data_IF_215785185372
#
_entry.id   IF_215785185372
#
_cell.length_a   1.000
_cell.length_b   1.000
_cell.length_c   1.000
_cell.angle_alpha   90.00
_cell.angle_beta   90.00
_cell.angle_gamma   90.00
#
_symmetry.space_group_name_H-M   'P 1'
#
loop_
_entity.id
_entity.type
_entity.pdbx_description
1 polymer ?
#
# COMPACT_ATOMS: atom_id res chain seq x y z
N UNK A 1 -16.72 -35.90 -0.73
CA UNK A 1 -16.17 -34.45 -0.91
C UNK A 1 -16.92 -33.77 -1.24
N UNK A 2 -17.11 -32.89 0.10
CA UNK A 2 -17.64 -31.56 0.13
C UNK A 2 -16.21 -30.36 -0.25
N UNK A 3 -17.31 -30.36 -1.70
CA UNK A 3 -16.40 -28.83 -2.05
C UNK A 3 -16.75 -27.51 -0.92
N UNK A 4 -16.13 -27.88 -0.47
CA UNK A 4 -15.74 -25.96 0.38
C UNK A 4 -15.62 -25.38 -0.57
N UNK A 5 -16.55 -24.49 -1.45
CA UNK A 5 -16.33 -23.36 -2.34
C UNK A 5 -16.53 -22.18 -1.83
N UNK A 6 -15.68 -21.56 -0.91
CA UNK A 6 -15.56 -20.27 -0.26
C UNK A 6 -15.90 -19.03 -1.24
N UNK A 7 -17.05 -18.52 -0.58
CA UNK A 7 -17.57 -17.73 -2.05
C UNK A 7 -16.43 -16.49 -2.53
N UNK A 8 -16.32 -16.64 -3.95
CA UNK A 8 -15.42 -16.02 -4.30
C UNK A 8 -14.72 -14.62 -4.35
N UNK A 9 -16.18 -13.57 -3.90
CA UNK A 9 -15.87 -12.11 -3.03
C UNK A 9 -15.35 -12.60 -1.77
N UNK A 10 -15.31 -13.26 -1.19
CA UNK A 10 -14.91 -13.04 0.46
C UNK A 10 -12.90 -12.65 0.25
N UNK A 11 -12.77 -13.93 -0.66
CA UNK A 11 -11.22 -14.73 -1.17
C UNK A 11 -10.57 -13.13 -1.96
N UNK A 12 -11.41 -12.21 -2.94
CA UNK A 12 -10.98 -11.36 -4.00
C UNK A 12 -10.81 -10.25 -2.53
N UNK A 13 -11.76 -9.87 -1.87
CA UNK A 13 -10.99 -8.52 -0.69
C UNK A 13 -10.22 -8.90 0.25
N UNK A 14 -10.22 -10.06 0.83
CA UNK A 14 -9.18 -10.47 1.37
C UNK A 14 -7.41 -10.29 1.22
N UNK A 15 -7.53 -11.30 -0.80
CA UNK A 15 -6.41 -10.91 -1.45
C UNK A 15 -6.27 -9.31 -1.53
N UNK A 16 -7.27 -8.46 -1.40
CA UNK A 16 -7.20 -7.19 -1.90
C UNK A 16 -6.42 -6.39 -0.60
N UNK A 17 -6.98 -6.54 1.03
CA UNK A 17 -6.38 -6.28 1.69
C UNK A 17 -4.92 -6.35 2.13
N UNK A 18 -4.86 -7.87 1.74
CA UNK A 18 -3.36 -8.39 2.03
C UNK A 18 -2.17 -7.43 0.65
N UNK A 19 -2.47 -7.60 -0.61
CA UNK A 19 -1.91 -6.61 -1.18
C UNK A 19 -1.79 -5.58 -1.43
N UNK A 20 -2.74 -4.36 -1.29
CA UNK A 20 -2.78 -3.31 -0.20
C UNK A 20 -1.71 -3.19 1.16
N UNK A 21 -2.02 -4.12 2.27
CA UNK A 21 -1.45 -4.14 3.26
C UNK A 21 0.88 -4.45 2.62
N UNK A 22 0.45 -5.14 1.38
CA UNK A 22 2.00 -5.93 1.29
C UNK A 22 2.55 -4.40 0.34
N UNK A 23 1.92 -3.36 -0.73
CA UNK A 23 2.24 -2.69 -1.01
C UNK A 23 2.74 -1.72 -0.20
N UNK A 24 2.13 -1.24 1.30
CA UNK A 24 2.72 -0.71 2.13
C UNK A 24 3.66 -0.53 2.69
N UNK A 25 3.91 -2.08 3.14
CA UNK A 25 4.68 -2.46 3.76
C UNK A 25 6.22 -1.97 3.38
N UNK A 26 6.06 -2.12 1.48
CA UNK A 26 7.51 -1.86 1.13
C UNK A 26 7.05 -0.84 0.64
N UNK A 27 5.96 0.01 0.54
CA UNK A 27 6.53 1.61 0.19
C UNK A 27 7.07 2.30 1.74
N UNK A 28 7.12 1.68 2.65
CA UNK A 28 7.40 2.02 3.68
C UNK A 28 8.70 1.74 4.45
N UNK A 29 9.21 0.84 3.74
CA UNK A 29 10.41 -0.02 3.69
C UNK A 29 11.89 1.27 2.66
N UNK A 30 10.81 1.18 1.28
CA UNK A 30 11.46 1.82 0.37
C UNK A 30 11.83 3.79 0.75
N UNK A 31 10.76 4.34 1.64
CA UNK A 31 10.60 5.27 1.97
C UNK A 31 12.01 5.84 3.35
N UNK A 32 11.52 4.88 4.29
CA UNK A 32 12.91 4.79 5.35
C UNK A 32 14.40 4.67 4.84
N UNK A 33 14.30 3.64 3.77
CA UNK A 33 15.90 3.65 3.06
C UNK A 33 16.27 4.88 2.30
N UNK A 34 15.65 5.75 1.72
CA UNK A 34 15.62 6.72 0.92
C UNK A 34 15.92 8.29 1.34
N UNK A 35 15.06 8.07 3.02
CA UNK A 35 15.46 8.99 3.71
C UNK A 35 14.55 10.41 2.87
N UNK A 36 13.70 10.59 2.26
CA UNK A 36 12.51 11.66 1.93
C UNK A 36 13.20 12.85 2.88
N UNK A 37 13.00 14.44 2.17
CA UNK A 37 12.65 15.39 3.11
C UNK A 37 11.35 15.91 2.44
N UNK A 38 10.54 15.55 2.00
CA UNK A 38 9.14 16.04 1.93
C UNK A 38 8.12 15.33 1.13
N UNK A 39 7.00 15.83 1.60
CA UNK A 39 5.70 14.94 1.23
C UNK A 39 5.84 14.30 -0.22
N UNK A 40 6.16 15.74 -1.00
CA UNK A 40 6.17 15.30 -2.58
C UNK A 40 7.12 14.00 -3.16
N UNK A 41 8.39 13.89 -2.13
CA UNK A 41 8.83 13.01 -2.60
C UNK A 41 8.54 11.25 -1.93
N UNK A 42 7.89 11.05 -0.73
CA UNK A 42 7.27 9.94 -0.46
C UNK A 42 6.20 10.03 -1.40
N UNK A 43 5.27 10.74 -1.90
CA UNK A 43 4.38 10.61 -2.73
C UNK A 43 4.71 10.02 -4.28
N UNK A 44 5.96 10.17 -4.38
CA UNK A 44 6.83 9.74 -5.82
C UNK A 44 7.13 8.09 -5.21
N UNK A 45 7.65 7.87 -4.30
CA UNK A 45 7.47 6.77 -3.41
C UNK A 45 6.93 5.70 -3.73
N UNK A 46 5.72 6.03 -2.70
CA UNK A 46 4.90 5.38 -3.09
C UNK A 46 4.11 5.35 -4.53
N UNK A 47 3.96 5.92 -5.15
CA UNK A 47 3.54 5.71 -6.86
C UNK A 47 4.07 5.02 -7.12
N UNK A 48 5.27 4.97 -7.55
CA UNK A 48 6.72 3.69 -8.54
C UNK A 48 6.25 2.55 -7.85
N UNK A 49 5.94 2.24 -6.24
CA UNK A 49 5.61 1.38 -5.39
C UNK A 49 4.24 0.54 -5.76
N UNK A 50 2.90 1.27 -5.98
CA UNK A 50 1.92 0.89 -5.83
C UNK A 50 1.65 0.65 -7.20
N UNK A 51 2.13 1.22 -8.53
CA UNK A 51 1.67 1.04 -9.90
C UNK A 51 0.16 1.05 -10.25
N UNK A 52 -0.30 1.93 -9.81
CA UNK A 52 -1.97 1.83 -10.11
C UNK A 52 -2.54 0.80 -9.64
N UNK A 53 -2.26 -0.31 -8.71
CA UNK A 53 -2.60 -1.25 -8.00
C UNK A 53 -3.86 -0.92 -6.84
N UNK A 54 -3.95 0.61 -6.55
CA UNK A 54 -4.19 0.98 -5.56
C UNK A 54 -5.53 2.44 -6.31
N UNK A 55 -6.62 2.93 -5.46
CA UNK A 55 -7.38 3.82 -5.59
C UNK A 55 -6.93 4.69 -5.05
N UNK A 56 -7.54 6.46 -5.95
CA UNK A 56 -6.77 7.76 -5.60
C UNK A 56 -6.97 7.75 -3.88
N UNK A 57 -7.89 7.03 -3.44
CA UNK A 57 -8.20 7.37 -1.75
C UNK A 57 -6.72 6.21 -1.01
N UNK A 58 -6.96 4.97 -1.21
CA UNK A 58 -6.05 4.16 -0.70
C UNK A 58 -4.77 5.15 -0.69
N UNK A 59 -4.14 5.53 -2.33
CA UNK A 59 -2.83 5.97 -2.14
C UNK A 59 -2.61 6.94 -1.56
N UNK A 60 -3.67 8.14 -1.43
CA UNK A 60 -3.29 9.05 -0.21
C UNK A 60 -3.42 8.43 1.08
N UNK A 61 -4.21 7.51 1.36
CA UNK A 61 -3.76 7.28 2.91
C UNK A 61 -2.56 6.77 3.00
N UNK A 62 -1.71 5.94 2.49
CA UNK A 62 -0.73 5.37 2.40
C UNK A 62 0.56 6.20 2.45
N UNK A 63 0.23 7.47 1.19
CA UNK A 63 1.49 8.32 1.83
C UNK A 63 1.32 9.53 2.90
N UNK A 64 0.13 9.86 3.15
CA UNK A 64 -0.07 10.31 4.71
C UNK A 64 0.37 9.71 5.79
N UNK A 65 0.47 7.99 6.28
CA UNK A 65 1.05 7.51 7.00
C UNK A 65 2.49 7.26 6.51
N UNK A 66 2.71 6.97 5.59
CA UNK A 66 4.59 6.81 5.67
C UNK A 66 5.26 8.32 5.97
N UNK A 67 4.12 9.45 5.46
CA UNK A 67 4.84 10.99 5.65
C UNK A 67 4.98 11.24 6.83
N UNK A 68 4.14 10.89 7.81
CA UNK A 68 4.11 10.91 9.37
C UNK A 68 5.36 10.17 10.26
N UNK A 69 5.90 9.06 9.37
CA UNK A 69 6.80 8.56 10.08
C UNK A 69 8.18 8.71 9.33
N UNK A 70 8.45 9.30 8.17
CA UNK A 70 9.69 9.36 7.81
C UNK A 70 9.82 10.67 7.48
N UNK A 71 8.66 11.55 7.83
CA UNK A 71 9.63 13.34 7.34
C UNK A 71 9.32 14.21 8.92
N UNK A 72 9.22 13.17 10.47
CA UNK A 72 9.04 13.46 11.82
C UNK A 72 10.73 13.32 12.30
#
# INVERSE_FOLDING_TARGET
>A
MRENRLSPVRNARTDSAARVQRLHLIAAARAAAVRPTSPQQVSDIVRVTVDDEVDTCTFKAIVADISDDVLR
#
